data_IF_787118215126
#
_entry.id   IF_787118215126
#
_cell.length_a   1.000
_cell.length_b   1.000
_cell.length_c   1.000
_cell.angle_alpha   90.00
_cell.angle_beta   90.00
_cell.angle_gamma   90.00
#
_symmetry.space_group_name_H-M   'P 1'
#
loop_
_entity.id
_entity.type
_entity.pdbx_description
1 polymer ?
#
# COMPACT_ATOMS: atom_id res chain seq x y z
N UNK A 1 5.21 -2.64 -13.60
CA UNK A 1 6.18 -1.90 -13.05
C UNK A 1 7.65 -2.98 -12.28
N UNK A 2 7.21 -3.84 -12.32
CA UNK A 2 8.13 -4.94 -11.25
C UNK A 2 9.68 -5.01 -12.38
N UNK A 3 9.43 -5.21 -14.05
CA UNK A 3 10.66 -5.61 -14.80
C UNK A 3 11.65 -4.71 -14.87
N UNK A 4 10.41 -3.35 -15.38
CA UNK A 4 11.25 -1.74 -15.15
C UNK A 4 12.53 -1.60 -14.08
N UNK A 5 11.34 -1.54 -12.96
CA UNK A 5 12.60 -1.77 -11.46
C UNK A 5 13.26 -2.96 -11.28
N UNK A 6 13.01 -3.68 -11.67
CA UNK A 6 14.46 -5.24 -11.27
C UNK A 6 15.39 -4.54 -12.34
N UNK A 7 15.14 -4.23 -13.73
CA UNK A 7 16.29 -3.42 -15.34
C UNK A 7 16.76 -2.68 -14.65
N UNK A 8 16.30 -1.63 -13.69
CA UNK A 8 16.73 -0.38 -12.96
C UNK A 8 17.89 -0.69 -11.80
N UNK A 9 17.68 -1.62 -11.12
CA UNK A 9 18.70 -2.01 -9.94
C UNK A 9 19.70 -2.31 -10.49
N UNK A 10 19.37 -3.76 -11.23
CA UNK A 10 20.72 -4.35 -11.89
C UNK A 10 21.39 -3.97 -12.93
N UNK A 11 21.55 -2.55 -12.98
CA UNK A 11 21.94 -1.62 -14.48
C UNK A 11 22.33 -2.14 -15.46
N UNK A 12 21.00 -3.02 -15.70
CA UNK A 12 21.30 -3.22 -17.29
C UNK A 12 20.60 -1.56 -18.31
N UNK A 13 19.81 -1.25 -17.62
CA UNK A 13 19.64 0.18 -18.53
C UNK A 13 19.35 1.17 -17.40
N UNK A 14 20.22 1.77 -17.17
CA UNK A 14 20.13 3.25 -16.24
C UNK A 14 19.68 4.53 -16.80
N UNK A 15 18.49 4.80 -17.96
CA UNK A 15 18.36 6.03 -17.57
C UNK A 15 17.26 6.78 -17.12
N UNK A 16 17.51 7.73 -16.99
CA UNK A 16 16.56 8.86 -15.93
C UNK A 16 15.47 9.24 -17.39
N UNK A 17 15.45 9.17 -18.17
CA UNK A 17 14.55 9.28 -19.16
C UNK A 17 13.53 8.65 -19.02
N UNK A 18 14.34 7.29 -19.47
CA UNK A 18 13.23 5.77 -19.37
C UNK A 18 12.69 5.55 -18.29
N UNK A 19 13.07 5.86 -16.63
CA UNK A 19 12.33 5.57 -15.77
C UNK A 19 10.82 6.87 -15.52
N UNK A 20 11.45 8.40 -15.45
CA UNK A 20 10.77 8.89 -15.44
C UNK A 20 9.13 8.48 -16.23
N UNK A 21 9.54 8.45 -18.01
CA UNK A 21 8.61 8.32 -18.87
C UNK A 21 7.85 7.21 -18.20
N UNK A 22 8.80 5.89 -18.27
CA UNK A 22 7.49 4.87 -17.63
C UNK A 22 6.53 4.82 -16.00
N UNK A 23 7.41 6.04 -15.06
CA UNK A 23 6.41 6.61 -13.84
C UNK A 23 5.40 7.17 -14.54
N UNK A 24 5.68 7.90 -15.51
CA UNK A 24 4.48 9.06 -15.56
C UNK A 24 3.48 8.01 -16.61
N UNK A 25 3.79 7.36 -17.52
CA UNK A 25 2.71 6.56 -17.98
C UNK A 25 1.81 5.72 -17.43
N UNK A 26 2.35 5.23 -16.23
CA UNK A 26 2.01 4.65 -15.18
C UNK A 26 0.71 5.38 -14.13
N UNK A 27 1.46 6.50 -13.69
CA UNK A 27 0.24 7.77 -13.74
C UNK A 27 -1.19 7.93 -14.31
N UNK A 28 -1.00 7.62 -15.55
CA UNK A 28 -2.23 8.13 -16.39
C UNK A 28 -2.43 6.72 -16.73
N UNK A 29 -2.25 5.75 -16.95
CA UNK A 29 -2.85 4.64 -16.50
C UNK A 29 -3.89 4.15 -15.10
N UNK A 30 -3.02 4.46 -13.83
CA UNK A 30 -3.83 4.95 -12.52
C UNK A 30 -5.24 5.44 -12.32
N UNK A 31 -4.80 6.81 -13.38
CA UNK A 31 -6.29 7.73 -13.01
C UNK A 31 -7.07 7.27 -13.70
N UNK A 32 -6.91 6.47 -14.57
CA UNK A 32 -8.37 5.87 -15.35
C UNK A 32 -8.65 4.54 -14.65
N UNK A 33 -7.54 4.23 -14.10
CA UNK A 33 -8.72 3.46 -13.20
C UNK A 33 -9.48 3.59 -11.83
N UNK A 34 -8.55 4.73 -11.68
CA UNK A 34 -9.69 5.80 -10.04
C UNK A 34 -10.86 6.48 -10.75
N UNK A 35 -10.97 6.52 -11.89
CA UNK A 35 -12.58 7.21 -12.79
C UNK A 35 -13.30 5.95 -12.70
N UNK A 36 -13.19 4.96 -13.75
CA UNK A 36 -14.17 3.99 -14.24
C UNK A 36 -15.13 3.19 -12.99
N UNK A 37 -14.07 2.22 -11.79
CA UNK A 37 -14.66 1.93 -10.81
C UNK A 37 -16.00 3.05 -10.25
N UNK A 38 -15.46 3.88 -9.82
CA UNK A 38 -16.91 4.51 -9.06
C UNK A 38 -17.55 4.99 -9.90
N UNK A 39 -17.74 5.16 -11.09
CA UNK A 39 -18.76 5.41 -12.19
C UNK A 39 -19.27 4.27 -12.59
N UNK A 40 -19.42 2.93 -12.58
CA UNK A 40 -19.70 1.71 -12.45
C UNK A 40 -20.56 1.75 -11.12
N UNK A 41 -19.82 2.00 -10.06
CA UNK A 41 -20.47 1.63 -8.90
C UNK A 41 -21.85 2.29 -8.70
N UNK A 42 -22.14 3.82 -8.83
CA UNK A 42 -22.81 4.59 -9.06
C UNK A 42 -24.29 3.89 -10.12
N UNK A 43 -24.05 3.85 -10.99
CA UNK A 43 -24.84 2.98 -11.89
C UNK A 43 -25.53 1.84 -11.06
N UNK A 44 -25.03 1.02 -10.17
CA UNK A 44 -25.04 -0.20 -9.31
C UNK A 44 -26.10 0.37 -8.19
N UNK A 45 -25.95 1.37 -7.57
CA UNK A 45 -26.46 2.09 -6.42
C UNK A 45 -28.15 1.97 -6.44
N UNK A 46 -28.27 1.87 -5.45
CA UNK A 46 -30.25 2.55 -5.73
C UNK A 46 -30.15 3.94 -5.54
N UNK A 47 -31.39 4.32 -6.47
CA UNK A 47 -32.08 5.46 -6.56
C UNK A 47 -31.71 6.76 -5.34
N UNK A 48 -31.11 7.54 -4.97
CA UNK A 48 -31.20 8.38 -4.13
C UNK A 48 -29.49 8.30 -2.97
N UNK A 49 -29.28 6.93 -3.27
CA UNK A 49 -28.17 6.68 -2.18
C UNK A 49 -26.79 6.68 -3.24
N UNK A 50 -26.85 6.98 -4.25
CA UNK A 50 -25.49 7.07 -5.50
C UNK A 50 -24.50 7.53 -4.74
N UNK A 51 -24.41 8.87 -4.15
CA UNK A 51 -23.66 9.56 -3.71
C UNK A 51 -22.69 9.28 -2.22
N UNK A 52 -23.71 8.11 -1.60
CA UNK A 52 -23.36 8.04 -0.60
C UNK A 52 -22.36 6.57 -0.53
N UNK A 53 -23.02 5.69 -1.88
CA UNK A 53 -22.19 5.03 -1.79
C UNK A 53 -20.77 5.14 -3.10
N UNK A 54 -20.65 6.25 -3.64
CA UNK A 54 -19.53 6.84 -3.66
C UNK A 54 -18.26 7.32 -3.19
N UNK A 55 -19.25 7.63 -1.95
CA UNK A 55 -18.24 8.57 -0.92
C UNK A 55 -17.71 7.82 -0.24
N UNK A 56 -18.55 6.44 0.44
CA UNK A 56 -17.61 5.45 0.67
C UNK A 56 -16.65 4.52 -0.01
N UNK A 57 -16.89 4.51 -1.20
CA UNK A 57 -15.55 3.55 -1.76
C UNK A 57 -14.29 4.88 -2.22
N UNK A 58 -14.86 5.67 -1.97
CA UNK A 58 -13.82 7.20 -2.52
C UNK A 58 -12.98 6.97 -0.81
N UNK A 59 -13.30 6.95 0.48
CA UNK A 59 -13.05 7.11 1.59
C UNK A 59 -11.84 5.79 1.21
N UNK A 60 -12.67 4.82 1.68
CA UNK A 60 -11.80 2.98 1.85
C UNK A 60 -11.03 3.04 0.63
N UNK A 61 -11.18 3.94 -0.58
CA UNK A 61 -9.67 3.81 -1.41
C UNK A 61 -8.66 5.00 -1.15
N UNK A 62 -8.41 5.70 -0.32
CA UNK A 62 -8.08 6.81 0.44
C UNK A 62 -6.99 5.99 1.52
N UNK A 63 -7.89 5.34 2.74
CA UNK A 63 -7.54 4.47 3.84
C UNK A 63 -6.51 3.72 3.13
N UNK A 64 -6.87 2.76 1.89
CA UNK A 64 -5.78 1.77 1.65
C UNK A 64 -4.87 2.31 1.43
N UNK A 65 -4.42 3.48 0.87
CA UNK A 65 -3.40 4.20 0.19
C UNK A 65 -2.22 4.06 1.83
N UNK A 66 -3.06 4.92 3.00
CA UNK A 66 -2.15 4.85 4.37
C UNK A 66 -1.90 3.79 4.50
N UNK A 67 -2.77 2.58 4.85
CA UNK A 67 -2.32 1.13 4.96
C UNK A 67 -1.12 0.21 4.26
N UNK A 68 -1.25 0.43 3.18
CA UNK A 68 -0.30 0.20 1.94
C UNK A 68 1.25 1.40 2.31
N UNK A 69 1.23 1.98 3.30
CA UNK A 69 2.33 3.56 3.19
C UNK A 69 2.84 2.34 4.72
N UNK A 70 1.79 2.71 5.32
CA UNK A 70 2.08 1.72 6.69
C UNK A 70 2.76 0.49 7.01
N UNK A 71 2.66 -0.43 6.24
CA UNK A 71 2.94 -1.95 5.91
C UNK A 71 4.21 -1.84 5.34
N UNK A 72 4.41 -1.22 3.86
CA UNK A 72 5.76 -1.07 3.73
C UNK A 72 6.75 -0.11 4.58
N UNK A 73 6.17 0.83 5.92
CA UNK A 73 7.44 0.97 6.52
C UNK A 73 7.71 -0.08 7.63
N UNK A 74 6.50 -0.95 8.27
CA UNK A 74 7.06 -1.69 9.03
C UNK A 74 7.79 -2.94 8.39
N UNK A 75 7.92 -2.95 6.99
CA UNK A 75 8.84 -3.88 6.25
C UNK A 75 10.22 -3.20 6.11
N UNK A 76 10.23 -1.91 5.56
CA UNK A 76 11.22 -1.18 5.59
C UNK A 76 12.27 -1.52 6.60
N UNK A 77 11.56 -0.95 8.47
CA UNK A 77 12.09 -1.70 9.00
C UNK A 77 12.70 -2.74 9.87
N UNK A 78 12.64 -3.70 8.95
CA UNK A 78 12.90 -4.71 9.36
C UNK A 78 14.60 -4.89 9.09
N UNK A 79 15.16 -4.25 7.55
CA UNK A 79 15.87 -4.19 7.03
C UNK A 79 16.98 -3.14 7.73
N UNK A 80 18.42 -3.49 7.75
CA UNK A 80 19.23 -2.70 8.39
C UNK A 80 19.79 -1.05 8.06
N UNK A 81 20.32 -0.16 8.59
CA UNK A 81 20.41 0.86 7.85
C UNK A 81 22.02 1.12 7.28
N UNK A 82 22.92 0.28 6.92
CA UNK A 82 23.12 0.30 5.62
C UNK A 82 22.61 0.62 4.44
N UNK A 83 21.34 0.32 4.17
CA UNK A 83 20.53 0.01 3.37
C UNK A 83 19.86 1.55 2.83
N UNK A 84 19.84 2.26 4.19
CA UNK A 84 19.83 3.84 3.24
C UNK A 84 20.69 4.57 2.82
N UNK A 85 22.28 3.71 2.89
CA UNK A 85 23.14 4.23 2.36
C UNK A 85 22.86 3.90 -0.06
N UNK A 86 21.59 4.27 -0.23
CA UNK A 86 21.30 4.32 -1.57
C UNK A 86 22.30 4.47 -2.26
N UNK A 87 23.66 5.47 -2.20
CA UNK A 87 24.32 5.89 -2.93
C UNK A 87 25.46 5.22 -3.20
N UNK A 88 25.71 4.22 -2.23
CA UNK A 88 26.96 3.39 -1.60
C UNK A 88 26.75 2.21 -2.92
N UNK A 89 25.91 2.07 -3.33
CA UNK A 89 25.60 1.35 -4.62
C UNK A 89 26.11 -0.05 -4.92
N UNK A 90 26.28 -0.72 -3.68
CA UNK A 90 26.73 -2.05 -3.06
C UNK A 90 25.97 -3.23 -3.67
N UNK A 91 26.78 -4.01 -3.76
CA UNK A 91 25.87 -5.79 -4.59
C UNK A 91 24.99 -6.30 -3.01
N UNK A 92 25.08 -5.91 -2.38
CA UNK A 92 23.62 -6.44 -1.21
C UNK A 92 23.20 -5.42 -0.97
N UNK A 93 23.06 -4.07 -1.13
CA UNK A 93 22.35 -3.12 -1.50
C UNK A 93 21.43 -3.07 -2.72
N UNK A 94 21.54 -3.48 -3.55
CA UNK A 94 20.76 -3.90 -5.15
C UNK A 94 19.67 -5.41 -4.28
N UNK A 95 20.50 -6.64 -3.83
CA UNK A 95 19.57 -7.69 -3.69
C UNK A 95 18.21 -7.14 -2.62
N UNK A 96 18.92 -6.37 -1.70
CA UNK A 96 17.76 -5.83 -1.03
C UNK A 96 16.79 -4.68 -1.45
N UNK A 97 17.20 -4.08 -2.38
CA UNK A 97 16.27 -3.53 -2.52
C UNK A 97 15.30 -4.49 -3.95
N UNK A 98 15.99 -5.16 -4.97
CA UNK A 98 15.05 -6.44 -5.46
C UNK A 98 14.27 -6.65 -4.37
N UNK A 99 14.51 -7.43 -3.26
CA UNK A 99 13.72 -8.12 -2.19
C UNK A 99 12.35 -7.56 -2.45
N UNK A 100 12.67 -6.23 -1.45
CA UNK A 100 11.24 -5.15 -1.36
C UNK A 100 10.30 -5.21 -2.67
N UNK A 101 10.99 -5.16 -3.69
CA UNK A 101 9.78 -4.85 -5.38
C UNK A 101 9.53 -6.23 -5.29
N UNK A 102 9.86 -7.19 -4.74
CA UNK A 102 9.45 -8.38 -5.12
C UNK A 102 8.14 -8.83 -3.98
N UNK A 103 8.65 -8.27 -2.74
CA UNK A 103 7.53 -8.62 -1.53
C UNK A 103 6.45 -7.46 -2.15
N UNK A 104 6.54 -6.66 -2.51
CA UNK A 104 5.34 -5.61 -2.93
C UNK A 104 4.73 -6.32 -4.14
N UNK A 105 5.45 -6.95 -5.05
CA UNK A 105 4.47 -7.61 -6.00
C UNK A 105 3.96 -8.95 -5.30
N UNK A 106 4.58 -9.45 -4.51
CA UNK A 106 4.16 -11.27 -3.89
C UNK A 106 2.63 -10.57 -2.89
N UNK A 107 2.88 -9.81 -2.53
CA UNK A 107 1.31 -9.05 -1.81
C UNK A 107 0.47 -8.74 -2.73
N UNK A 108 1.12 -7.67 -3.65
CA UNK A 108 -0.23 -7.36 -4.90
C UNK A 108 -0.58 -8.40 -5.69
N UNK A 109 0.27 -9.46 -5.63
CA UNK A 109 -0.82 -10.33 -7.01
C UNK A 109 -0.65 -11.38 -5.94
N UNK A 110 -0.98 -11.83 -4.46
CA UNK A 110 -1.83 -12.09 -3.66
C UNK A 110 -3.22 -11.72 -3.19
N UNK A 111 -3.37 -10.45 -3.18
CA UNK A 111 -4.65 -9.46 -2.94
C UNK A 111 -4.98 -9.75 -4.27
N UNK A 112 -4.32 -9.28 -5.49
CA UNK A 112 -5.11 -9.90 -6.47
C UNK A 112 -5.92 -11.37 -6.83
N UNK A 113 -5.06 -11.97 -6.57
CA UNK A 113 -5.78 -13.23 -6.70
C UNK A 113 -6.68 -13.69 -5.44
N UNK A 114 -6.78 -13.31 -4.76
CA UNK A 114 -7.40 -13.62 -3.29
C UNK A 114 -8.69 -12.80 -3.46
N UNK A 115 -8.50 -11.62 -4.01
CA UNK A 115 -9.65 -10.83 -4.78
C UNK A 115 -10.35 -11.15 -6.43
N UNK A 116 -9.56 -11.63 -6.85
CA UNK A 116 -10.29 -12.35 -8.01
C UNK A 116 -10.92 -13.12 -8.04
N UNK A 117 -11.73 -14.18 -7.00
CA UNK A 117 -13.22 -14.61 -7.13
C UNK A 117 -14.07 -14.08 -6.59
N UNK A 118 -13.60 -13.01 -6.11
CA UNK A 118 -14.54 -12.32 -5.22
C UNK A 118 -15.32 -10.82 -6.55
N UNK A 119 -14.14 -10.93 -7.38
CA UNK A 119 -14.63 -9.64 -8.47
C UNK A 119 -15.55 -10.13 -9.25
N UNK A 120 -16.82 -9.69 -9.24
CA UNK A 120 -18.05 -10.06 -10.01
C UNK A 120 -17.74 -9.91 -11.52
N UNK A 121 -17.82 -10.91 -12.09
CA UNK A 121 -17.40 -11.23 -13.39
C UNK A 121 -18.95 -10.30 -14.18
N UNK A 122 -19.76 -9.58 -13.99
CA UNK A 122 -21.09 -9.34 -15.08
C UNK A 122 -21.61 -8.45 -13.86
N UNK A 123 -21.83 -6.85 -14.28
CA UNK A 123 -23.09 -6.07 -13.93
C UNK A 123 -24.37 -7.19 -13.20
N UNK A 124 -25.20 -7.37 -14.27
CA UNK A 124 -26.41 -8.44 -14.25
C UNK A 124 -26.29 -9.53 -13.09
N UNK A 125 -25.09 -10.31 -12.34
CA UNK A 125 -24.85 -11.57 -11.65
C UNK A 125 -24.83 -10.61 -10.41
N UNK A 126 -24.38 -9.43 -10.54
CA UNK A 126 -24.34 -8.35 -8.67
C UNK A 126 -26.10 -8.30 -8.41
N UNK A 127 -26.74 -7.90 -9.51
CA UNK A 127 -27.97 -7.36 -9.25
C UNK A 127 -28.93 -8.97 -9.01
N UNK A 128 -28.53 -10.20 -9.80
CA UNK A 128 -29.54 -11.10 -9.19
C UNK A 128 -29.04 -11.63 -7.99
N UNK A 129 -27.66 -11.55 -7.79
CA UNK A 129 -27.14 -12.09 -6.06
C UNK A 129 -27.82 -11.41 -5.18
N UNK A 130 -27.94 -9.61 -5.13
CA UNK A 130 -28.42 -8.58 -4.39
C UNK A 130 -30.10 -9.04 -4.15
N UNK A 131 -30.58 -9.55 -4.98
CA UNK A 131 -32.14 -9.78 -5.73
C UNK A 131 -32.40 -10.76 -4.39
N UNK A 132 -31.70 -12.30 -4.39
CA UNK A 132 -31.45 -13.25 -3.72
C UNK A 132 -31.14 -13.20 -2.69
N UNK A 133 -30.28 -12.52 -2.21
CA UNK A 133 -29.20 -12.59 -0.90
C UNK A 133 -30.58 -12.24 0.24
N UNK A 134 -30.30 -12.79 1.51
CA UNK A 134 -31.43 -12.50 2.66
C UNK A 134 -30.33 -11.31 2.92
N UNK A 135 -30.18 -9.76 4.02
CA UNK A 135 -29.21 -8.86 4.31
C UNK A 135 -28.64 -9.74 5.51
N UNK A 136 -27.28 -9.71 5.31
CA UNK A 136 -26.34 -10.68 6.24
C UNK A 136 -25.98 -9.17 6.97
N UNK A 137 -26.07 -8.27 7.73
CA UNK A 137 -25.73 -7.25 8.76
C UNK A 137 -24.52 -7.46 9.27
N UNK A 138 -24.20 -8.67 9.59
CA UNK A 138 -22.64 -8.99 10.24
C UNK A 138 -21.89 -8.95 9.49
N UNK A 139 -21.66 -9.35 8.05
CA UNK A 139 -20.24 -8.85 6.99
C UNK A 139 -19.81 -7.95 6.77
N UNK A 140 -20.68 -6.49 6.69
CA UNK A 140 -20.27 -5.02 6.45
C UNK A 140 -19.77 -4.60 7.90
N UNK A 141 -20.62 -5.20 9.26
CA UNK A 141 -20.01 -4.26 10.45
C UNK A 141 -18.56 -5.09 10.56
N UNK A 142 -18.34 -6.37 10.47
CA UNK A 142 -16.90 -6.62 10.64
C UNK A 142 -15.98 -6.14 9.59
N UNK A 143 -16.29 -5.74 8.50
CA UNK A 143 -15.38 -5.83 7.60
C UNK A 143 -15.19 -3.93 8.09
N UNK A 144 -16.07 -3.38 8.47
CA UNK A 144 -15.68 -1.59 8.60
C UNK A 144 -15.29 -1.96 10.33
N UNK A 145 -15.38 -2.48 11.26
CA UNK A 145 -13.98 -2.61 12.34
C UNK A 145 -13.17 -3.14 12.07
N UNK A 146 -12.36 -3.87 11.07
CA UNK A 146 -11.29 -4.19 10.93
C UNK A 146 -10.86 -2.94 9.98
N UNK A 147 -11.47 -2.61 8.80
CA UNK A 147 -10.98 -1.35 8.33
C UNK A 147 -10.54 -0.26 9.38
N UNK A 148 -11.61 0.07 10.21
CA UNK A 148 -11.16 1.32 10.95
C UNK A 148 -10.53 0.91 12.13
N UNK A 149 -10.05 -0.28 12.47
CA UNK A 149 -8.91 -0.46 13.07
C UNK A 149 -7.29 -0.21 12.31
N UNK A 150 -7.44 -0.50 10.84
CA UNK A 150 -5.78 -0.41 10.05
C UNK A 150 -6.21 0.62 9.84
N UNK A 151 -7.16 1.56 9.68
CA UNK A 151 -6.73 3.10 9.33
C UNK A 151 -6.20 3.30 10.77
N UNK A 152 -6.89 3.24 12.11
CA UNK A 152 -6.13 4.03 13.75
C UNK A 152 -4.70 3.75 13.46
N UNK A 153 -4.54 2.25 13.17
CA UNK A 153 -3.06 1.40 13.25
C UNK A 153 -2.31 2.56 12.18
N UNK A 154 -2.48 2.83 11.26
CA UNK A 154 -1.71 3.68 10.10
C UNK A 154 -1.68 5.11 10.16
N UNK A 155 -2.82 5.36 10.73
CA UNK A 155 -2.46 6.92 11.59
C UNK A 155 -1.92 7.49 12.63
N UNK A 156 -1.80 6.13 13.68
CA UNK A 156 -1.06 6.73 14.65
C UNK A 156 0.48 5.98 13.91
N UNK A 157 0.79 5.36 13.07
CA UNK A 157 1.83 4.81 12.61
C UNK A 157 2.37 6.59 11.99
N UNK A 158 1.69 7.14 11.20
CA UNK A 158 2.06 8.26 10.43
C UNK A 158 2.31 9.26 11.26
N UNK A 159 1.54 9.61 12.62
CA UNK A 159 1.73 10.51 13.51
C UNK A 159 3.27 10.17 14.59
N UNK A 160 3.33 8.82 14.69
CA UNK A 160 4.53 8.69 15.40
C UNK A 160 5.74 9.02 15.26
N UNK A 161 6.02 8.36 13.66
CA UNK A 161 6.54 9.10 12.66
C UNK A 161 7.77 10.51 12.69
N UNK A 162 6.56 11.41 12.67
CA UNK A 162 6.44 12.59 12.63
C UNK A 162 7.26 13.57 14.24
N UNK A 163 7.12 12.50 15.14
CA UNK A 163 7.83 12.50 16.40
C UNK A 163 9.00 12.08 16.78
N UNK A 164 10.17 13.18 16.84
CA UNK A 164 11.46 12.24 16.90
C UNK A 164 11.83 11.14 17.66
N UNK A 165 10.95 11.45 18.92
CA UNK A 165 11.30 10.89 20.30
C UNK A 165 10.55 9.64 20.39
N UNK A 166 9.69 9.60 19.44
CA UNK A 166 8.74 7.97 18.74
C UNK A 166 9.28 7.66 18.13
N UNK A 167 9.74 8.02 16.55
CA UNK A 167 10.01 7.57 15.25
C UNK A 167 10.73 5.98 15.40
N UNK A 168 11.39 5.93 16.60
CA UNK A 168 11.99 4.61 16.92
C UNK A 168 11.76 3.82 16.74
N UNK A 169 10.60 3.68 17.37
CA UNK A 169 9.32 2.53 17.19
C UNK A 169 9.15 1.71 16.30
N UNK A 170 9.11 0.10 16.61
CA UNK A 170 9.18 -0.46 15.15
C UNK A 170 7.77 -0.62 15.05
N UNK A 171 6.59 -0.29 15.88
CA UNK A 171 4.94 0.69 14.92
C UNK A 171 5.49 1.73 14.16
N UNK A 172 6.29 2.56 14.60
CA UNK A 172 6.31 3.98 13.46
C UNK A 172 7.38 3.19 12.30
N UNK A 173 7.85 2.20 11.76
CA UNK A 173 8.75 2.20 10.91
C UNK A 173 10.09 2.26 11.11
N UNK A 174 10.20 2.47 12.97
CA UNK A 174 11.82 2.32 13.21
C UNK A 174 12.20 0.99 13.84
N UNK A 175 13.64 1.11 14.05
CA UNK A 175 14.39 -0.24 14.52
C UNK A 175 13.94 -0.74 16.02
N UNK A 176 13.65 0.36 16.85
CA UNK A 176 13.66 0.44 18.41
C UNK A 176 14.90 1.35 19.35
N UNK A 177 14.02 1.85 20.10
CA UNK A 177 14.34 2.65 20.57
C UNK A 177 16.08 2.87 21.12
N UNK A 178 17.06 1.14 21.32
CA UNK A 178 17.65 0.92 22.44
C UNK A 178 18.99 0.95 21.02
N UNK A 179 18.72 1.43 19.87
CA UNK A 179 19.87 1.10 18.79
C UNK A 179 20.18 2.76 18.90
N UNK A 180 19.05 3.15 19.10
CA UNK A 180 19.85 4.55 18.99
C UNK A 180 20.41 5.47 19.81
N UNK A 181 20.47 4.65 21.20
CA UNK A 181 21.09 4.94 22.45
C UNK A 181 22.40 4.69 22.21
N UNK A 182 22.74 3.36 21.43
CA UNK A 182 24.06 3.08 20.67
C UNK A 182 24.60 3.95 20.01
N UNK A 183 24.39 5.00 18.81
CA UNK A 183 24.63 4.91 17.74
C UNK A 183 25.20 6.85 18.58
N UNK A 184 24.67 6.90 19.53
CA UNK A 184 24.78 8.44 19.80
C UNK A 184 25.79 8.55 21.80
N UNK A 185 26.55 7.41 22.13
CA UNK A 185 26.80 7.06 22.84
C UNK A 185 28.46 6.15 21.91
N UNK A 186 28.86 7.35 21.55
CA UNK A 186 30.50 7.05 21.03
C UNK A 186 31.13 6.42 22.56
N UNK A 187 32.01 5.74 23.13
CA UNK A 187 32.91 6.07 24.16
C UNK A 187 33.13 6.87 24.42
N UNK A 188 32.77 7.41 25.51
CA UNK A 188 33.47 8.43 26.51
C UNK A 188 34.80 7.81 26.79
N UNK A 189 36.02 7.63 26.48
CA UNK A 189 37.75 7.32 26.88
C UNK A 189 38.06 8.81 26.46
#
# INVERSE_FOLDING_TARGET
>A
MLPVELMTTFDVIRSQYLWVGVQQLSMAILTINWIVPPLVFVEIAEPGYEATCYGILTTLGNVAVVVMNFTMNIVSATYSPEVQDIEADTHEVRWHVASQFLVKAAVAIGVALCVLPLLPKQKRHVKEIKLSSSPNLIAPIVLFTVFLGLFVAALVSTLLSVFESTACLRFAGGQGCDQVLESVGGPSA
#
